data_IF_641858352601
#
_entry.id   IF_641858352601
#
_cell.length_a   1.000
_cell.length_b   1.000
_cell.length_c   1.000
_cell.angle_alpha   90.00
_cell.angle_beta   90.00
_cell.angle_gamma   90.00
#
_symmetry.space_group_name_H-M   'P 1'
#
loop_
_entity.id
_entity.type
_entity.pdbx_description
1 polymer ?
#
# COMPACT_ATOMS: atom_id res chain seq x y z
N UNK A 1 -9.05 -80.51 -5.07
CA UNK A 1 -7.58 -80.53 -5.89
C UNK A 1 -7.84 -78.87 -6.50
N UNK A 2 -7.14 -77.68 -6.40
CA UNK A 2 -6.94 -76.54 -6.02
C UNK A 2 -7.51 -76.13 -7.43
N UNK A 3 -8.21 -74.84 -7.84
CA UNK A 3 -7.65 -73.50 -8.19
C UNK A 3 -8.99 -72.24 -7.55
N UNK A 4 -7.91 -71.62 -6.69
CA UNK A 4 -8.66 -70.11 -5.99
C UNK A 4 -8.88 -69.30 -7.53
N UNK A 5 -9.43 -68.47 -7.32
CA UNK A 5 -9.60 -67.13 -8.30
C UNK A 5 -10.81 -66.11 -7.43
N UNK A 6 -9.93 -65.46 -6.52
CA UNK A 6 -10.25 -64.23 -5.75
C UNK A 6 -10.81 -63.21 -6.98
N UNK A 7 -11.68 -62.51 -7.03
CA UNK A 7 -11.90 -61.42 -7.91
C UNK A 7 -12.18 -60.13 -6.86
N UNK A 8 -11.22 -59.75 -6.72
CA UNK A 8 -11.06 -58.54 -6.39
C UNK A 8 -11.16 -57.14 -6.93
N UNK A 9 -12.23 -57.02 -6.95
CA UNK A 9 -13.15 -55.71 -7.66
C UNK A 9 -12.79 -54.80 -6.92
N UNK A 10 -11.56 -54.18 -7.76
CA UNK A 10 -10.99 -52.49 -7.40
C UNK A 10 -11.89 -51.55 -7.68
N UNK A 11 -12.40 -51.39 -6.77
CA UNK A 11 -13.15 -49.61 -6.91
C UNK A 11 -12.50 -48.72 -6.51
N UNK A 12 -11.76 -48.35 -7.96
CA UNK A 12 -10.98 -46.99 -8.48
C UNK A 12 -12.15 -46.11 -7.84
N UNK A 13 -12.52 -45.35 -7.14
CA UNK A 13 -12.95 -44.35 -6.69
C UNK A 13 -11.92 -42.96 -7.32
N UNK A 14 -12.52 -42.72 -8.59
CA UNK A 14 -11.74 -40.81 -9.09
C UNK A 14 -12.34 -40.27 -8.23
N UNK A 15 -11.72 -39.85 -7.39
CA UNK A 15 -11.91 -38.52 -6.52
C UNK A 15 -11.56 -37.20 -7.42
N UNK A 16 -12.05 -36.98 -8.64
CA UNK A 16 -12.05 -35.57 -8.95
C UNK A 16 -12.09 -34.35 -7.42
N UNK A 17 -10.98 -34.50 -7.48
CA UNK A 17 -10.49 -33.03 -6.60
C UNK A 17 -10.66 -31.76 -7.41
N UNK A 18 -11.63 -31.82 -8.04
CA UNK A 18 -11.32 -30.02 -8.23
C UNK A 18 -10.76 -28.97 -7.57
N UNK A 19 -9.51 -29.04 -7.92
CA UNK A 19 -8.55 -27.91 -7.78
C UNK A 19 -9.07 -26.88 -8.19
N UNK A 20 -10.38 -26.07 -7.36
CA UNK A 20 -10.68 -24.70 -7.05
C UNK A 20 -9.56 -24.17 -6.90
N UNK A 21 -8.69 -23.60 -7.87
CA UNK A 21 -7.43 -22.43 -8.12
C UNK A 21 -8.15 -21.48 -7.28
N UNK A 22 -8.13 -21.13 -5.88
CA UNK A 22 -8.64 -19.83 -5.60
C UNK A 22 -7.94 -18.72 -6.40
N UNK A 23 -9.19 -17.86 -7.45
CA UNK A 23 -8.15 -17.31 -8.39
C UNK A 23 -7.89 -16.11 -7.51
N UNK A 24 -6.45 -15.89 -7.12
CA UNK A 24 -6.36 -15.11 -6.10
C UNK A 24 -6.40 -13.63 -6.52
N UNK A 25 -7.51 -12.55 -6.14
CA UNK A 25 -8.06 -11.63 -6.76
C UNK A 25 -6.87 -10.70 -7.61
N UNK A 26 -6.84 -9.81 -8.61
CA UNK A 26 -5.92 -9.04 -9.01
C UNK A 26 -6.21 -7.80 -8.37
N UNK A 27 -5.35 -7.16 -7.68
CA UNK A 27 -5.72 -5.67 -7.19
C UNK A 27 -6.01 -4.79 -8.40
N UNK A 28 -5.13 -4.65 -9.08
CA UNK A 28 -4.98 -4.20 -10.60
C UNK A 28 -5.99 -4.54 -11.54
N UNK A 29 -6.19 -5.55 -11.70
CA UNK A 29 -6.68 -5.82 -13.14
C UNK A 29 -8.42 -5.70 -12.66
N UNK A 30 -8.89 -5.92 -11.10
CA UNK A 30 -10.31 -6.30 -10.65
C UNK A 30 -10.26 -4.87 -10.18
N UNK A 31 -9.49 -4.11 -10.62
CA UNK A 31 -9.91 -2.38 -9.49
C UNK A 31 -10.12 -1.89 -8.43
N UNK A 32 -8.89 -2.10 -8.01
CA UNK A 32 -9.13 -1.89 -6.59
C UNK A 32 -8.70 -0.43 -6.29
N UNK A 33 -7.53 -0.05 -7.70
CA UNK A 33 -7.26 1.32 -6.99
C UNK A 33 -7.88 2.19 -7.57
N UNK A 34 -8.28 2.19 -8.81
CA UNK A 34 -9.15 2.98 -9.58
C UNK A 34 -10.51 3.85 -8.72
N UNK A 35 -11.31 2.32 -8.12
CA UNK A 35 -12.21 2.04 -7.27
C UNK A 35 -12.12 3.49 -6.05
N UNK A 36 -10.74 2.97 -5.48
CA UNK A 36 -10.44 3.58 -4.29
C UNK A 36 -10.24 5.04 -4.66
N UNK A 37 -9.60 5.52 -5.85
CA UNK A 37 -9.67 7.07 -6.29
C UNK A 37 -10.95 7.54 -6.56
N UNK A 38 -11.90 7.15 -7.18
CA UNK A 38 -13.25 7.27 -7.54
C UNK A 38 -14.04 7.41 -6.11
N UNK A 39 -14.15 6.41 -5.32
CA UNK A 39 -14.80 6.85 -4.00
C UNK A 39 -14.32 8.25 -2.96
N UNK A 40 -13.21 8.34 -2.93
CA UNK A 40 -12.03 9.22 -2.30
C UNK A 40 -12.35 10.74 -2.97
N UNK A 41 -12.81 10.54 -4.48
CA UNK A 41 -13.36 12.05 -5.10
C UNK A 41 -14.54 11.77 -4.41
N UNK A 42 -15.04 11.50 -4.58
CA UNK A 42 -17.03 11.51 -4.13
C UNK A 42 -17.44 11.85 -2.89
N UNK A 43 -16.31 11.80 -2.01
CA UNK A 43 -16.35 11.94 -0.82
C UNK A 43 -16.28 13.09 -0.22
N UNK A 44 -14.57 13.41 -1.03
CA UNK A 44 -14.49 15.11 -1.12
C UNK A 44 -15.25 15.78 -1.73
N UNK A 45 -16.04 15.37 -2.69
CA UNK A 45 -17.27 16.35 -3.45
C UNK A 45 -19.01 15.96 -2.41
N UNK A 46 -18.24 15.68 -1.45
CA UNK A 46 -19.59 15.36 -0.18
C UNK A 46 -20.57 14.17 -1.02
N UNK A 47 -20.74 13.81 -2.21
CA UNK A 47 -21.32 12.48 -2.26
C UNK A 47 -20.92 11.60 -1.84
N UNK A 48 -21.71 11.58 -0.73
CA UNK A 48 -21.71 10.21 0.56
C UNK A 48 -21.80 9.37 0.13
N UNK A 49 -22.97 8.64 -0.04
CA UNK A 49 -23.76 7.87 -0.66
C UNK A 49 -23.06 7.09 -1.55
N UNK A 50 -22.71 7.69 -3.00
CA UNK A 50 -22.30 7.23 -3.88
C UNK A 50 -20.83 6.65 -3.15
N UNK A 51 -19.88 7.27 -3.02
CA UNK A 51 -18.52 7.01 -2.35
C UNK A 51 -19.00 6.01 -1.19
N UNK A 52 -19.52 5.70 -0.42
CA UNK A 52 -20.28 4.37 0.06
C UNK A 52 -20.57 3.22 -0.41
N UNK A 53 -21.13 3.46 -1.42
CA UNK A 53 -21.84 2.29 -2.51
C UNK A 53 -20.37 1.52 -3.19
N UNK A 54 -19.13 2.36 -3.03
CA UNK A 54 -18.23 2.24 -4.19
C UNK A 54 -17.01 1.43 -3.43
N UNK A 55 -16.91 1.64 -1.87
CA UNK A 55 -16.18 1.57 -0.84
C UNK A 55 -16.81 -0.21 -0.23
N UNK A 56 -18.29 0.36 -0.08
CA UNK A 56 -18.65 -0.98 0.43
C UNK A 56 -18.26 -2.23 -0.93
N UNK A 57 -19.03 -2.00 -2.10
CA UNK A 57 -18.53 -2.99 -2.69
C UNK A 57 -17.34 -3.67 -2.92
N UNK A 58 -16.14 -2.72 -3.04
CA UNK A 58 -14.59 -2.94 -3.25
C UNK A 58 -14.65 -3.89 -1.85
N UNK A 59 -14.86 -3.04 -0.52
CA UNK A 59 -14.34 -4.01 0.52
C UNK A 59 -15.08 -5.09 0.73
N UNK A 60 -16.32 -5.62 0.16
CA UNK A 60 -16.99 -6.87 -0.14
C UNK A 60 -16.07 -7.80 -1.12
N UNK A 61 -14.86 -7.43 -2.02
CA UNK A 61 -14.11 -8.07 -2.13
C UNK A 61 -12.87 -8.42 -1.89
N UNK A 62 -12.17 -7.30 -1.64
CA UNK A 62 -10.92 -7.15 -1.18
C UNK A 62 -10.87 -6.73 0.41
N UNK A 63 -9.76 -7.01 0.61
CA UNK A 63 -8.72 -6.49 1.72
C UNK A 63 -8.44 -5.35 1.86
N UNK A 64 -8.64 -4.11 2.38
CA UNK A 64 -8.29 -2.91 2.61
C UNK A 64 -6.75 -2.96 2.55
N UNK A 65 -6.43 -2.11 1.97
CA UNK A 65 -4.83 -1.60 2.25
C UNK A 65 -4.17 -0.66 2.77
N UNK A 66 -5.69 0.42 2.74
CA UNK A 66 -5.17 1.35 3.62
C UNK A 66 -4.18 2.73 3.23
N UNK A 67 -4.31 2.69 2.16
CA UNK A 67 -2.84 3.63 1.10
C UNK A 67 -2.78 4.78 1.96
N UNK A 68 -1.42 5.05 2.34
CA UNK A 68 -1.26 6.24 2.54
C UNK A 68 -1.73 7.59 1.76
N UNK A 69 -1.61 8.50 2.27
CA UNK A 69 -2.92 9.85 1.80
C UNK A 69 -4.06 9.26 1.62
N UNK A 70 -5.02 8.52 1.43
CA UNK A 70 -5.94 7.77 0.77
C UNK A 70 -7.04 7.95 2.43
N UNK A 71 -6.28 6.79 2.83
CA UNK A 71 -6.76 6.77 4.32
C UNK A 71 -8.05 6.08 4.19
N UNK A 72 -8.77 4.96 3.28
CA UNK A 72 -10.32 4.51 2.97
C UNK A 72 -10.56 4.12 3.71
N UNK A 73 -9.74 3.06 4.74
CA UNK A 73 -10.64 2.57 5.94
C UNK A 73 -11.20 3.56 6.93
N UNK A 74 -10.34 4.27 7.09
CA UNK A 74 -11.07 4.77 7.95
C UNK A 74 -11.87 6.31 7.47
N UNK A 75 -11.74 6.49 6.42
CA UNK A 75 -13.26 7.29 5.21
C UNK A 75 -14.32 6.00 5.24
N UNK A 76 -14.66 5.37 4.89
CA UNK A 76 -15.42 4.19 4.96
C UNK A 76 -16.09 4.17 6.66
N UNK A 77 -15.27 4.19 8.03
CA UNK A 77 -15.85 4.13 9.01
C UNK A 77 -16.73 5.06 8.62
N UNK A 78 -16.50 6.38 8.86
CA UNK A 78 -16.58 7.81 8.63
C UNK A 78 -18.25 8.09 7.70
N UNK A 79 -17.97 7.55 6.55
CA UNK A 79 -19.01 7.09 5.70
C UNK A 79 -20.78 6.84 6.65
N UNK A 80 -20.04 5.54 7.03
CA UNK A 80 -21.31 4.74 7.94
C UNK A 80 -21.55 5.64 9.17
N UNK A 81 -21.00 6.33 9.75
CA UNK A 81 -21.24 7.36 11.03
C UNK A 81 -21.97 8.43 10.52
N UNK A 82 -22.17 8.76 8.59
CA UNK A 82 -22.59 10.12 8.11
C UNK A 82 -23.50 9.69 7.80
N UNK A 83 -23.69 8.63 7.30
CA UNK A 83 -24.93 7.96 7.04
C UNK A 83 -26.26 7.52 7.71
N UNK A 84 -25.32 7.10 9.02
CA UNK A 84 -26.22 6.59 9.62
C UNK A 84 -26.35 4.90 9.29
N UNK A 85 -25.47 4.41 8.46
CA UNK A 85 -25.50 2.91 8.10
C UNK A 85 -25.06 2.23 9.53
N UNK A 86 -25.12 0.69 9.50
CA UNK A 86 -24.62 -0.33 10.21
C UNK A 86 -23.39 0.13 10.78
N UNK A 87 -22.95 0.31 11.76
CA UNK A 87 -21.05 -0.21 12.17
C UNK A 87 -20.79 -0.58 13.77
N UNK A 88 -20.31 -1.76 13.21
CA UNK A 88 -20.40 -2.34 14.30
C UNK A 88 -18.76 -2.07 15.08
N UNK A 89 -19.09 -2.47 15.89
CA UNK A 89 -17.65 -1.94 17.34
C UNK A 89 -16.26 -2.21 16.84
N UNK A 90 -16.29 -3.18 15.96
CA UNK A 90 -15.37 -4.14 15.30
C UNK A 90 -14.44 -3.27 14.81
N UNK A 91 -15.23 -2.54 13.64
CA UNK A 91 -14.72 -2.19 12.34
C UNK A 91 -14.46 -0.92 12.87
N UNK A 92 -14.79 0.43 13.94
CA UNK A 92 -14.47 0.79 14.43
C UNK A 92 -12.82 0.78 15.09
N UNK A 93 -13.06 -0.36 15.77
CA UNK A 93 -11.68 -0.46 16.23
C UNK A 93 -10.55 -1.02 16.14
N UNK A 94 -10.95 -1.98 14.27
CA UNK A 94 -9.99 -2.31 14.08
C UNK A 94 -9.58 -1.25 13.23
N UNK A 95 -9.69 0.33 13.52
CA UNK A 95 -8.59 1.32 12.67
C UNK A 95 -7.49 1.33 14.01
N UNK A 96 -7.85 1.25 15.21
CA UNK A 96 -6.29 0.88 16.21
C UNK A 96 -5.69 -0.17 15.93
N UNK A 97 -6.20 -1.56 15.97
CA UNK A 97 -5.75 -2.83 15.96
C UNK A 97 -5.38 -3.59 15.61
N UNK A 98 -5.78 -3.03 14.02
CA UNK A 98 -4.80 -3.40 12.85
C UNK A 98 -4.53 -2.78 11.70
N UNK A 99 -4.66 -1.36 11.67
CA UNK A 99 -4.02 -0.17 10.82
C UNK A 99 -3.31 0.73 11.84
N UNK A 100 -3.58 0.55 13.00
CA UNK A 100 -2.44 1.23 13.96
C UNK A 100 -2.79 2.85 13.74
N UNK A 101 -4.15 3.62 14.07
CA UNK A 101 -4.42 4.54 14.37
C UNK A 101 -4.33 4.94 15.37
N UNK A 102 -3.92 6.07 16.02
CA UNK A 102 -3.72 6.40 17.52
C UNK A 102 -5.30 6.70 17.20
N UNK A 103 -5.67 6.75 19.19
CA UNK A 103 -6.93 6.49 19.79
C UNK A 103 -7.00 8.31 19.52
N UNK A 104 -6.29 9.42 20.03
CA UNK A 104 -6.39 10.55 20.07
C UNK A 104 -6.60 10.96 18.38
N UNK A 105 -6.47 10.22 17.14
CA UNK A 105 -6.87 10.53 15.84
C UNK A 105 -8.88 10.37 15.55
N UNK A 106 -9.01 9.16 16.57
CA UNK A 106 -10.37 9.19 16.52
C UNK A 106 -11.13 9.58 17.40
N UNK A 107 -10.35 10.06 18.44
CA UNK A 107 -11.40 10.95 19.40
C UNK A 107 -11.34 12.56 19.09
N UNK A 108 -10.17 12.96 18.23
CA UNK A 108 -10.75 14.25 17.56
C UNK A 108 -11.39 14.67 16.14
N UNK A 109 -10.82 13.95 15.66
CA UNK A 109 -11.60 13.93 14.27
C UNK A 109 -12.83 14.19 14.09
N UNK A 110 -13.55 14.89 13.65
CA UNK A 110 -15.03 15.75 13.65
C UNK A 110 -15.99 14.53 13.35
N UNK A 111 -15.65 13.68 12.66
CA UNK A 111 -16.93 12.51 12.50
C UNK A 111 -16.66 11.21 13.11
N UNK A 112 -15.42 10.66 13.35
CA UNK A 112 -15.12 9.33 14.33
C UNK A 112 -15.80 9.79 15.37
N UNK A 113 -14.94 10.97 16.14
CA UNK A 113 -15.44 11.62 17.63
C UNK A 113 -16.90 11.12 17.64
N UNK A 114 -18.03 11.20 16.44
CA UNK A 114 -19.24 11.03 16.63
C UNK A 114 -20.18 9.17 17.11
N UNK A 115 -19.19 8.48 16.70
CA UNK A 115 -18.76 6.85 16.90
C UNK A 115 -17.83 7.28 18.14
N UNK A 116 -17.18 7.76 18.56
CA UNK A 116 -16.52 7.77 20.21
C UNK A 116 -17.24 7.72 21.17
N UNK A 117 -17.49 9.09 21.11
CA UNK A 117 -18.78 9.48 22.33
C UNK A 117 -19.67 8.57 22.85
N UNK A 118 -19.97 7.64 21.74
CA UNK A 118 -21.75 6.23 22.14
C UNK A 118 -20.66 5.29 22.98
N UNK A 119 -19.43 4.88 22.48
CA UNK A 119 -18.55 3.70 23.15
C UNK A 119 -17.52 4.11 24.01
N UNK A 120 -17.20 5.36 24.50
CA UNK A 120 -15.95 6.25 24.91
C UNK A 120 -15.78 4.76 26.37
N UNK A 121 -16.89 4.48 26.97
CA UNK A 121 -16.16 3.79 28.32
C UNK A 121 -15.74 2.50 28.32
N UNK A 122 -16.41 1.64 26.61
CA UNK A 122 -15.97 0.42 26.45
C UNK A 122 -14.07 0.75 25.76
N UNK A 123 -14.45 1.71 24.90
CA UNK A 123 -13.35 2.29 23.86
C UNK A 123 -11.78 2.08 24.87
N UNK A 124 -12.55 3.31 25.76
CA UNK A 124 -10.85 3.68 26.49
C UNK A 124 -10.46 1.99 27.63
N UNK A 125 -11.48 1.23 28.13
CA UNK A 125 -10.44 0.55 28.60
C UNK A 125 -9.43 -0.36 27.66
N UNK A 126 -10.37 -0.77 26.56
CA UNK A 126 -9.98 -1.39 25.24
C UNK A 126 -8.57 -1.25 24.74
N UNK A 127 -8.35 -0.11 24.95
CA UNK A 127 -7.12 1.05 24.39
C UNK A 127 -5.66 0.33 24.00
N UNK A 128 -5.55 -0.29 25.40
CA UNK A 128 -3.90 -0.43 25.91
C UNK A 128 -4.26 -2.09 25.01
N UNK A 129 -4.90 -3.13 24.91
CA UNK A 129 -5.45 -3.98 24.47
C UNK A 129 -5.03 -3.89 22.80
N UNK A 130 -5.78 -3.17 22.57
CA UNK A 130 -6.24 -2.77 20.74
C UNK A 130 -4.21 -2.13 20.33
N UNK A 131 -3.91 -1.25 21.14
CA UNK A 131 -2.76 -1.30 20.22
C UNK A 131 -1.59 -2.32 20.78
N UNK A 132 -1.39 -2.83 21.47
CA UNK A 132 -1.09 -4.17 21.66
C UNK A 132 -0.77 -5.31 20.59
N UNK A 133 -2.41 -5.35 20.02
CA UNK A 133 -2.75 -6.36 18.97
C UNK A 133 -1.86 -6.02 17.95
N UNK A 134 -2.00 -4.72 17.45
CA UNK A 134 -1.48 -3.73 16.47
C UNK A 134 0.01 -4.15 16.58
N UNK A 135 0.78 -3.77 17.35
CA UNK A 135 1.85 -3.72 17.85
C UNK A 135 2.75 -4.97 17.50
N UNK A 136 1.90 -5.71 17.94
CA UNK A 136 2.44 -7.71 18.42
C UNK A 136 2.40 -7.81 16.87
N UNK A 137 1.46 -7.68 15.97
CA UNK A 137 1.29 -8.26 14.50
C UNK A 137 2.77 -7.71 13.73
N UNK A 138 3.40 -7.25 14.16
CA UNK A 138 4.36 -5.94 13.01
C UNK A 138 5.64 -7.00 13.22
N UNK A 139 6.45 -7.25 11.89
CA UNK A 139 7.70 -7.80 12.18
C UNK A 139 8.53 -6.23 12.60
N UNK A 140 9.09 -6.27 13.63
CA UNK A 140 10.04 -4.79 14.25
C UNK A 140 11.14 -5.23 14.06
N UNK A 141 11.89 -6.87 13.56
CA UNK A 141 13.19 -6.95 13.33
C UNK A 141 13.55 -6.52 11.93
N UNK A 142 12.39 -6.80 10.85
CA UNK A 142 12.37 -6.27 9.57
C UNK A 142 12.44 -4.98 9.88
N UNK A 143 11.81 -4.18 10.54
CA UNK A 143 11.70 -2.79 10.67
C UNK A 143 12.65 -2.64 10.74
N UNK A 144 13.55 -2.91 12.04
CA UNK A 144 14.87 -2.02 12.74
C UNK A 144 15.86 -2.20 11.80
N UNK A 145 16.08 -3.29 10.62
CA UNK A 145 16.90 -3.79 9.77
C UNK A 145 16.76 -2.61 8.40
N UNK A 146 15.77 -2.08 8.18
CA UNK A 146 14.80 -1.30 6.85
C UNK A 146 15.46 -0.03 7.43
N UNK A 147 15.11 0.36 8.50
CA UNK A 147 15.95 1.76 8.98
C UNK A 147 16.97 1.69 9.61
N UNK A 148 17.85 0.57 9.98
CA UNK A 148 19.67 0.76 9.82
C UNK A 148 20.38 0.81 8.26
N UNK A 149 19.44 0.39 7.07
CA UNK A 149 19.60 0.04 5.93
C UNK A 149 19.25 1.86 5.45
N UNK A 150 18.63 2.37 5.48
CA UNK A 150 18.25 3.79 5.39
C UNK A 150 19.02 4.83 5.95
N UNK A 151 20.01 4.66 7.16
CA UNK A 151 20.31 5.31 7.88
C UNK A 151 21.70 5.43 6.93
N UNK A 152 22.59 3.83 6.68
CA UNK A 152 23.97 3.82 6.37
C UNK A 152 23.43 4.10 4.39
N UNK A 153 22.26 4.10 3.89
CA UNK A 153 22.60 4.94 2.20
C UNK A 153 22.55 6.01 2.16
N UNK A 154 22.41 6.86 3.17
CA UNK A 154 22.40 8.63 3.19
C UNK A 154 23.92 8.95 3.91
N UNK A 155 24.88 7.62 4.18
CA UNK A 155 26.24 7.95 4.93
C UNK A 155 27.27 8.90 4.49
N UNK A 156 27.39 8.34 3.08
CA UNK A 156 28.49 8.59 2.33
C UNK A 156 27.64 9.83 1.12
N UNK A 157 26.56 9.55 1.02
CA UNK A 157 25.93 11.15 0.04
C UNK A 157 26.05 12.41 0.61
N UNK A 158 26.49 13.16 -0.08
CA UNK A 158 26.49 14.34 0.04
C UNK A 158 26.78 15.82 -0.79
N UNK A 159 26.30 16.36 -0.97
CA UNK A 159 25.73 17.43 -2.34
C UNK A 159 27.34 18.16 -2.51
N UNK A 160 28.22 17.71 -3.43
CA UNK A 160 29.36 18.63 -4.24
C UNK A 160 30.89 17.82 -3.37
N UNK A 161 30.68 16.61 -2.55
CA UNK A 161 31.49 16.19 -2.04
C UNK A 161 31.41 14.89 -1.87
N UNK A 162 30.41 13.63 -1.64
CA UNK A 162 30.25 12.76 -1.11
C UNK A 162 31.42 11.77 -1.34
N UNK A 163 31.81 10.69 -0.90
CA UNK A 163 32.47 9.84 -1.68
C UNK A 163 31.97 8.27 -1.95
N UNK A 164 31.79 8.88 -3.38
CA UNK A 164 30.76 7.93 -4.68
C UNK A 164 31.23 6.43 -4.30
N UNK A 165 32.46 6.05 -4.25
CA UNK A 165 33.09 4.90 -4.22
C UNK A 165 32.64 3.97 -3.14
N UNK A 166 32.67 4.59 -1.70
CA UNK A 166 32.15 4.09 -0.47
C UNK A 166 30.43 4.13 -0.94
N UNK A 167 29.76 4.94 -1.30
CA UNK A 167 28.36 5.33 -1.45
C UNK A 167 27.95 3.59 -2.78
N UNK A 168 28.62 3.46 -3.47
CA UNK A 168 28.30 2.82 -4.38
C UNK A 168 28.35 1.34 -3.88
N UNK A 169 29.62 1.24 -3.22
CA UNK A 169 29.31 0.15 -2.36
C UNK A 169 28.30 -0.31 -1.38
N UNK A 170 27.74 1.02 -0.96
CA UNK A 170 26.55 0.64 0.06
C UNK A 170 25.15 0.29 -0.44
N UNK A 171 25.36 0.81 -1.99
CA UNK A 171 24.35 1.01 -2.78
C UNK A 171 23.88 -0.55 -2.92
N UNK A 172 24.99 -1.51 -3.75
CA UNK A 172 25.46 -2.62 -4.34
C UNK A 172 25.20 -3.58 -2.95
N UNK A 173 25.13 -3.35 -1.70
CA UNK A 173 24.83 -4.18 -0.34
C UNK A 173 23.70 -3.69 -0.32
N UNK A 174 23.14 -2.98 -0.05
CA UNK A 174 21.59 -2.52 0.01
C UNK A 174 20.86 -3.17 -1.16
N UNK A 175 20.86 -3.29 -2.37
CA UNK A 175 20.75 -3.98 -3.67
C UNK A 175 20.43 -5.72 -2.87
N UNK A 176 21.40 -5.87 -2.20
CA UNK A 176 21.49 -7.79 -2.02
C UNK A 176 20.27 -8.19 -1.37
N UNK A 177 20.52 -6.89 0.23
CA UNK A 177 19.58 -7.01 0.84
C UNK A 177 17.93 -6.54 0.64
N UNK A 178 18.11 -6.07 -0.40
CA UNK A 178 16.24 -5.95 -0.72
C UNK A 178 15.92 -7.12 -1.43
N UNK A 179 16.83 -7.85 -2.46
CA UNK A 179 16.21 -9.21 -2.88
C UNK A 179 16.20 -10.04 -1.87
N UNK A 180 17.32 -10.28 -0.94
CA UNK A 180 17.37 -11.07 0.18
C UNK A 180 15.76 -10.80 1.09
N UNK A 181 15.32 -9.40 1.71
CA UNK A 181 13.66 -9.20 1.71
C UNK A 181 13.00 -10.10 1.04
N UNK A 182 13.10 -9.68 0.01
CA UNK A 182 11.80 -10.06 -1.02
C UNK A 182 11.58 -11.31 -0.85
N UNK A 183 12.61 -12.36 -1.07
CA UNK A 183 12.37 -13.45 -0.94
C UNK A 183 11.99 -14.31 0.35
N UNK A 184 12.72 -13.70 1.46
CA UNK A 184 12.37 -14.24 2.89
C UNK A 184 11.04 -13.53 2.95
N UNK A 185 10.44 -12.54 2.88
CA UNK A 185 9.35 -11.71 3.60
C UNK A 185 8.80 -11.31 2.54
N UNK A 186 8.87 -11.10 1.13
CA UNK A 186 7.74 -10.82 0.10
C UNK A 186 8.17 -8.91 0.23
N UNK A 187 6.82 -8.09 -0.06
CA UNK A 187 7.04 -6.79 0.10
C UNK A 187 6.90 -6.41 1.41
N UNK A 188 7.85 -5.49 2.46
CA UNK A 188 7.53 -4.80 3.41
C UNK A 188 6.84 -4.36 3.77
N UNK A 189 5.19 -4.21 3.87
CA UNK A 189 3.93 -3.10 3.53
C UNK A 189 4.18 -2.94 5.17
N UNK A 190 3.40 -1.28 4.95
CA UNK A 190 2.92 -0.95 6.06
C UNK A 190 2.10 -1.63 7.04
N UNK A 191 1.36 -2.65 6.52
CA UNK A 191 0.77 -3.85 7.54
C UNK A 191 1.57 -5.28 8.12
N UNK A 192 3.26 -4.87 7.55
CA UNK A 192 3.92 -5.96 8.43
C UNK A 192 4.79 -5.12 9.05
N UNK A 193 5.60 -3.83 8.49
CA UNK A 193 6.43 -3.56 9.49
C UNK A 193 5.79 -1.94 10.07
N UNK A 194 4.77 -1.74 10.08
CA UNK A 194 4.04 -0.32 10.57
C UNK A 194 4.36 1.06 9.83
N UNK A 195 3.77 2.19 10.10
CA UNK A 195 3.78 3.63 9.82
C UNK A 195 5.03 4.00 10.76
N UNK A 196 5.41 5.14 10.39
CA UNK A 196 6.04 5.73 11.45
C UNK A 196 5.38 6.33 12.45
N UNK A 197 4.06 6.13 12.84
CA UNK A 197 3.00 6.11 14.02
C UNK A 197 3.68 4.79 15.16
N UNK A 198 4.23 4.25 14.51
CA UNK A 198 4.87 3.09 15.83
C UNK A 198 6.05 4.21 16.63
N UNK A 199 6.78 4.51 16.14
CA UNK A 199 7.89 4.85 16.46
C UNK A 199 8.35 6.68 16.26
N UNK A 200 8.11 6.84 15.84
CA UNK A 200 8.12 8.44 15.09
C UNK A 200 9.23 8.39 13.78
N UNK A 201 9.38 6.72 13.13
CA UNK A 201 10.43 6.64 12.52
C UNK A 201 9.67 5.95 10.96
N UNK A 202 9.77 6.52 9.87
CA UNK A 202 9.33 6.03 8.26
C UNK A 202 10.13 4.89 7.88
N UNK A 203 9.81 3.61 8.67
CA UNK A 203 10.64 2.76 8.05
C UNK A 203 9.84 2.09 6.47
N UNK A 204 10.86 2.21 5.29
CA UNK A 204 10.19 2.17 4.03
C UNK A 204 11.44 1.66 3.40
N UNK A 205 11.21 1.08 1.92
CA UNK A 205 12.11 0.63 1.23
C UNK A 205 12.14 1.53 -0.09
N UNK A 206 11.48 2.26 -0.49
CA UNK A 206 11.15 3.13 -1.44
C UNK A 206 12.26 3.95 -1.93
N UNK A 207 13.45 4.66 -1.03
CA UNK A 207 14.42 5.61 -1.11
C UNK A 207 15.27 4.26 -1.91
N UNK A 208 15.73 3.33 -1.19
CA UNK A 208 16.74 2.69 -1.21
C UNK A 208 16.22 1.75 -2.62
N UNK A 209 15.17 1.20 -2.81
CA UNK A 209 14.81 0.88 -4.21
C UNK A 209 14.78 1.77 -5.55
N UNK A 210 14.37 3.29 -5.15
CA UNK A 210 15.43 4.13 -5.65
C UNK A 210 16.73 4.27 -6.60
N UNK A 211 17.66 3.91 -5.69
CA UNK A 211 19.35 4.27 -5.45
C UNK A 211 19.80 2.82 -6.01
N UNK A 212 19.45 1.73 -6.13
CA UNK A 212 19.51 0.72 -6.67
C UNK A 212 20.13 0.92 -8.78
N UNK A 213 21.22 0.06 -8.97
CA UNK A 213 21.50 0.68 -10.45
C UNK A 213 20.25 -0.03 -11.56
N UNK A 214 20.62 1.02 -12.63
CA UNK A 214 19.39 1.05 -13.71
C UNK A 214 18.97 -0.17 -14.45
N UNK A 215 19.75 -1.11 -14.42
CA UNK A 215 19.59 -2.54 -15.15
C UNK A 215 19.13 -3.47 -14.18
N UNK A 216 19.19 -3.59 -12.41
CA UNK A 216 18.58 -3.75 -12.08
C UNK A 216 17.14 -3.89 -11.84
N UNK A 217 17.30 -2.19 -11.45
CA UNK A 217 15.73 -1.65 -11.29
C UNK A 217 14.65 -1.87 -12.11
N UNK A 218 15.27 -2.06 -13.14
CA UNK A 218 14.65 -2.11 -14.86
C UNK A 218 14.11 -3.55 -14.60
N UNK A 219 14.62 -4.25 -14.54
CA UNK A 219 14.92 -5.76 -15.24
C UNK A 219 14.10 -7.00 -13.89
N UNK A 220 14.49 -6.42 -12.73
CA UNK A 220 13.83 -7.33 -11.22
C UNK A 220 12.84 -6.51 -10.44
N UNK A 221 13.30 -4.98 -10.30
CA UNK A 221 12.76 -4.79 -9.08
C UNK A 221 11.64 -3.87 -9.62
N UNK A 222 11.23 -2.77 -10.83
CA UNK A 222 10.25 -2.33 -11.50
C UNK A 222 8.83 -3.65 -11.50
N UNK A 223 9.32 -4.71 -11.97
CA UNK A 223 8.26 -6.08 -12.76
C UNK A 223 7.67 -6.45 -11.27
N UNK A 224 8.82 -6.98 -9.79
CA UNK A 224 8.58 -7.28 -8.72
C UNK A 224 7.97 -6.58 -7.97
N UNK A 225 7.63 -5.31 -7.82
CA UNK A 225 6.69 -4.33 -6.92
C UNK A 225 5.58 -3.91 -7.62
N UNK A 226 5.50 -3.93 -9.34
CA UNK A 226 3.89 -4.07 -9.92
C UNK A 226 3.48 -5.51 -9.79
N UNK A 227 4.02 -6.39 -9.12
CA UNK A 227 3.67 -8.25 -8.96
C UNK A 227 3.06 -7.69 -7.45
N UNK A 228 3.93 -7.08 -6.89
CA UNK A 228 3.09 -7.11 -5.21
C UNK A 228 2.01 -5.48 -5.47
N UNK A 229 2.28 -4.66 -6.41
CA UNK A 229 0.60 -4.19 -6.59
C UNK A 229 -0.76 -4.81 -7.28
N UNK A 230 -0.56 -6.09 -7.79
CA UNK A 230 -1.04 -6.72 -8.67
C UNK A 230 -2.07 -7.73 -7.09
N UNK A 231 -1.29 -7.72 -6.07
CA UNK A 231 -1.10 -8.31 -5.02
C UNK A 231 -1.75 -7.61 -3.50
N UNK A 232 -2.20 -6.19 -4.33
CA UNK A 232 -2.56 -5.67 -2.82
C UNK A 232 -1.39 -5.26 -1.95
N UNK A 233 0.01 -5.55 -2.02
CA UNK A 233 0.45 -5.77 -0.97
C UNK A 233 1.69 -4.10 -0.98
N UNK A 234 1.87 -3.67 -2.08
CA UNK A 234 2.37 -2.39 -2.31
C UNK A 234 1.37 -0.70 -3.00
N UNK A 235 2.67 -0.25 -3.05
CA UNK A 235 1.63 1.10 -3.46
C UNK A 235 2.02 1.36 -4.88
N UNK A 236 0.84 1.36 -5.66
CA UNK A 236 1.82 1.71 -7.67
C UNK A 236 2.23 3.05 -7.42
N UNK A 237 2.41 3.96 -6.66
CA UNK A 237 3.03 4.99 -6.82
C UNK A 237 4.49 4.73 -6.49
N UNK A 238 4.56 3.54 -6.51
CA UNK A 238 6.27 3.47 -6.22
C UNK A 238 6.59 2.81 -7.34
N UNK A 239 5.76 2.36 -8.42
CA UNK A 239 6.11 1.31 -9.37
C UNK A 239 6.38 2.95 -10.35
N UNK A 240 5.82 4.04 -10.39
CA UNK A 240 5.73 5.05 -11.22
C UNK A 240 7.28 6.13 -10.96
N UNK A 241 7.24 6.01 -9.34
CA UNK A 241 8.67 6.73 -9.16
C UNK A 241 9.81 5.94 -9.32
N UNK A 242 10.10 4.73 -9.70
CA UNK A 242 11.11 3.99 -10.38
C UNK A 242 11.00 4.09 -11.62
N UNK A 243 10.09 3.95 -12.05
CA UNK A 243 10.34 4.03 -13.42
C UNK A 243 10.84 6.07 -14.22
N UNK A 244 9.70 6.55 -13.81
CA UNK A 244 9.99 8.27 -14.11
C UNK A 244 11.77 8.16 -13.40
N UNK A 245 12.28 7.84 -12.16
CA UNK A 245 13.45 7.99 -11.77
C UNK A 245 14.35 7.50 -13.19
N UNK A 246 14.06 6.46 -13.59
CA UNK A 246 15.22 5.32 -14.77
C UNK A 246 14.91 5.96 -16.05
N UNK A 247 13.97 7.06 -16.23
CA UNK A 247 13.37 7.57 -17.35
C UNK A 247 14.34 9.16 -17.42
N UNK A 248 14.25 9.56 -16.18
CA UNK A 248 15.02 10.91 -16.04
C UNK A 248 16.64 10.37 -15.76
N UNK A 249 16.99 9.50 -15.50
CA UNK A 249 18.24 9.87 -15.65
C UNK A 249 18.84 9.06 -17.20
N UNK A 250 18.08 8.16 -17.91
CA UNK A 250 18.27 7.94 -19.44
C UNK A 250 18.19 8.91 -20.42
N UNK A 251 17.04 9.53 -20.54
CA UNK A 251 16.43 9.77 -21.57
C UNK A 251 15.68 11.52 -20.94
N UNK A 252 16.03 11.75 -19.71
CA UNK A 252 15.49 13.46 -19.44
C UNK A 252 14.25 13.97 -19.23
N UNK A 253 13.49 12.71 -19.69
CA UNK A 253 11.76 12.80 -19.52
C UNK A 253 11.15 11.90 -18.40
N UNK A 254 9.36 12.37 -18.20
CA UNK A 254 9.01 12.15 -17.55
C UNK A 254 7.78 11.12 -17.74
N UNK A 255 7.48 9.69 -17.84
CA UNK A 255 7.02 8.64 -17.92
C UNK A 255 5.37 8.54 -17.67
N UNK A 256 5.27 8.53 -16.02
CA UNK A 256 4.12 8.49 -15.50
C UNK A 256 4.26 10.22 -14.96
N UNK A 257 5.03 10.75 -14.92
CA UNK A 257 4.44 12.19 -14.13
C UNK A 257 4.27 12.03 -12.62
N UNK A 258 4.74 11.28 -12.33
CA UNK A 258 5.12 11.48 -10.51
C UNK A 258 6.03 11.98 -9.93
N UNK A 259 7.13 13.27 -11.20
CA UNK A 259 7.61 14.14 -10.00
C UNK A 259 7.40 15.35 -10.24
N UNK A 260 7.28 15.93 -8.93
CA UNK A 260 7.50 17.69 -9.80
C UNK A 260 8.82 18.46 -10.04
N UNK A 261 8.47 18.05 -11.18
CA UNK A 261 10.18 19.27 -11.90
C UNK A 261 9.42 19.66 -12.97
N UNK A 262 10.45 20.53 -14.06
CA UNK A 262 10.05 21.06 -15.32
C UNK A 262 10.34 20.28 -16.33
N UNK A 263 10.71 18.74 -16.05
CA UNK A 263 10.84 17.79 -17.32
C UNK A 263 9.44 17.63 -17.84
N UNK A 264 9.76 17.45 -19.33
CA UNK A 264 9.07 17.08 -20.16
C UNK A 264 8.44 15.46 -19.66
N UNK A 265 7.06 16.08 -20.32
CA UNK A 265 6.30 14.64 -20.81
C UNK A 265 5.69 14.23 -22.07
N UNK A 266 6.47 13.62 -22.87
CA UNK A 266 6.27 13.54 -24.08
C UNK A 266 5.04 12.67 -24.99
N UNK A 267 3.95 13.35 -24.19
CA UNK A 267 2.91 12.12 -24.74
C UNK A 267 1.43 13.18 -24.35
N UNK A 268 0.22 13.28 -24.77
CA UNK A 268 -1.00 13.74 -25.07
C UNK A 268 -1.38 13.53 -23.19
N UNK A 269 -2.01 14.59 -22.28
CA UNK A 269 -2.64 14.18 -21.38
C UNK A 269 -2.95 12.83 -20.96
N UNK A 270 -4.15 12.02 -22.04
CA UNK A 270 -5.37 11.00 -22.26
C UNK A 270 -4.55 9.75 -22.21
N UNK A 271 -2.67 9.68 -22.81
CA UNK A 271 -1.92 8.86 -22.86
C UNK A 271 -1.38 8.74 -21.71
N UNK A 272 -0.88 9.30 -20.98
CA UNK A 272 -0.70 9.50 -19.84
C UNK A 272 -1.45 8.73 -18.57
N UNK A 273 -2.47 9.19 -19.03
CA UNK A 273 -3.32 8.67 -17.81
C UNK A 273 -3.81 7.12 -18.22
N UNK A 274 -3.52 6.91 -19.44
CA UNK A 274 -4.03 5.55 -20.08
C UNK A 274 -2.58 5.22 -19.17
N UNK A 275 -1.48 4.97 -19.48
CA UNK A 275 0.01 4.85 -18.78
C UNK A 275 0.02 4.12 -17.05
N UNK A 276 -0.43 5.63 -16.45
CA UNK A 276 -0.70 5.76 -14.95
C UNK A 276 -1.65 4.66 -14.58
N UNK A 277 -2.68 4.28 -15.43
CA UNK A 277 -3.95 3.45 -14.79
C UNK A 277 -3.55 2.06 -15.16
N UNK A 278 -2.63 1.58 -16.02
CA UNK A 278 -2.15 0.65 -16.35
C UNK A 278 -1.03 -0.18 -15.46
N UNK A 279 -0.95 0.56 -14.37
CA UNK A 279 -0.13 0.46 -13.04
C UNK A 279 -0.37 0.71 -11.52
N UNK A 280 -1.77 1.05 -11.66
CA UNK A 280 -3.05 1.17 -10.90
C UNK A 280 -3.00 2.88 -9.77
N UNK A 281 -2.24 4.34 -10.62
CA UNK A 281 -1.79 5.21 -10.74
C UNK A 281 -3.51 5.84 -10.92
N UNK A 282 -3.92 6.82 -9.74
CA UNK A 282 -4.99 8.03 -10.53
C UNK A 282 -4.25 9.14 -11.41
N UNK A 283 -5.49 9.32 -12.46
CA UNK A 283 -4.90 10.52 -13.26
C UNK A 283 -4.05 11.70 -12.87
N UNK A 284 -3.48 11.50 -13.82
CA UNK A 284 -2.57 13.02 -13.31
C UNK A 284 -2.94 14.70 -13.00
N UNK A 285 -3.05 14.67 -11.88
CA UNK A 285 -3.22 16.36 -11.24
C UNK A 285 -4.41 15.98 -10.41
N UNK A 286 -4.99 14.57 -10.18
CA UNK A 286 -5.93 14.00 -8.71
C UNK A 286 -5.22 14.29 -7.35
N UNK A 287 -4.09 14.04 -7.31
CA UNK A 287 -3.77 14.65 -5.84
C UNK A 287 -3.35 15.88 -6.16
N UNK A 288 -3.07 16.71 -6.43
CA UNK A 288 -3.01 18.18 -6.86
C UNK A 288 -4.54 18.88 -6.34
N UNK A 289 -5.44 18.40 -7.47
CA UNK A 289 -6.85 18.74 -7.05
C UNK A 289 -7.63 18.44 -5.55
N UNK A 290 -6.92 17.02 -5.24
CA UNK A 290 -7.21 16.38 -3.82
C UNK A 290 -6.95 17.13 -2.96
N UNK A 291 -5.44 18.21 -2.51
CA UNK A 291 -5.02 18.56 -1.58
C UNK A 291 -5.38 20.04 -1.95
N UNK A 292 -5.95 20.96 -3.16
CA UNK A 292 -5.98 22.23 -3.08
C UNK A 292 -7.71 22.23 -2.35
N UNK A 293 -8.62 21.12 -2.26
CA UNK A 293 -9.32 21.34 -1.56
C UNK A 293 -9.14 21.24 0.26
N UNK A 294 -8.61 19.68 0.27
CA UNK A 294 -8.26 19.27 1.46
C UNK A 294 -7.46 20.01 2.74
N UNK A 295 -6.74 20.78 1.65
CA UNK A 295 -5.50 21.48 2.23
C UNK A 295 -5.74 22.96 1.80
N UNK A 296 -6.00 23.76 1.84
CA UNK A 296 -5.77 25.15 0.69
C UNK A 296 -5.02 25.96 1.16
N UNK A 297 -4.56 25.69 2.37
CA UNK A 297 -3.89 26.49 2.96
C UNK A 297 -2.51 26.81 2.92
N UNK A 298 -1.65 25.04 2.06
CA UNK A 298 -0.60 24.52 2.05
C UNK A 298 0.32 25.08 1.21
N UNK A 299 -0.35 25.79 0.30
CA UNK A 299 0.44 26.57 -1.03
C UNK A 299 1.24 27.92 -0.63
N UNK A 300 1.27 27.84 0.88
CA UNK A 300 1.78 29.23 1.62
C UNK A 300 3.18 29.13 2.33
N UNK A 301 4.20 28.26 1.70
CA UNK A 301 5.30 28.17 2.43
C UNK A 301 6.75 27.43 1.58
#
# INVERSE_FOLDING_TARGET
MKIEHSLLLSMVAFFLISCFTDSKVDYLADGYYSNIYEADSLYIEKEYEKSYEIFDKVFSKFDPIDMDVYNEVSTYVKLKIILGKDLKYKEYTDLTSIYGYPDIFLKKDSVLNIYYNRVKNKFDKEIPVLKKAYTSSLNMDLRNKILRMKVEDQRFRGNGGGNWDKQNKIDSINTQELINIFDTYGFPSKKMIGSSLVDGQHASISTLLLHTDDSIKEHYFIPKILDYVRKGKANPRLVGYMYDRLFLSTVNEQYYGTYITSKPMNASLKEINERRASIGLSNLGHDDWRNSILYPDFDEY
#
